data_IF_723001823930
#
_entry.id   IF_723001823930
#
_cell.length_a   1.000
_cell.length_b   1.000
_cell.length_c   1.000
_cell.angle_alpha   90.00
_cell.angle_beta   90.00
_cell.angle_gamma   90.00
#
_symmetry.space_group_name_H-M   'P 1'
#
loop_
_entity.id
_entity.type
_entity.pdbx_description
1 polymer ?
#
# COMPACT_ATOMS: atom_id res chain seq x y z
N UNK A 1 -6.30 8.27 7.47
CA UNK A 1 -5.27 9.33 8.21
C UNK A 1 -6.10 10.00 7.54
N UNK A 2 -5.85 11.32 7.62
CA UNK A 2 -6.36 12.52 7.00
C UNK A 2 -4.79 13.49 7.58
N UNK A 3 -4.03 13.40 6.55
CA UNK A 3 -3.09 14.83 7.20
C UNK A 3 -3.63 16.58 6.35
N UNK A 4 -3.83 16.82 7.21
CA UNK A 4 -4.38 18.85 6.83
C UNK A 4 -3.55 19.22 5.95
N UNK A 5 -2.45 18.99 5.97
CA UNK A 5 -1.16 19.57 5.24
C UNK A 5 -1.12 18.70 3.46
N UNK A 6 -2.00 18.01 3.66
CA UNK A 6 -1.97 17.19 2.08
C UNK A 6 -3.23 17.71 1.34
N UNK A 7 -4.05 18.53 2.23
CA UNK A 7 -5.56 18.60 1.28
C UNK A 7 -5.11 20.07 0.48
N UNK A 8 -4.23 20.77 0.75
CA UNK A 8 -3.59 22.00 0.13
C UNK A 8 -3.06 20.83 -1.74
N UNK A 9 -3.84 21.44 -2.60
CA UNK A 9 -4.03 20.97 -3.75
C UNK A 9 -2.27 20.90 -4.32
N UNK A 10 -1.98 22.09 -3.97
CA UNK A 10 -0.38 22.30 -4.46
C UNK A 10 0.80 21.95 -4.01
N UNK A 11 0.53 21.51 -2.26
CA UNK A 11 1.52 20.73 -2.05
C UNK A 11 1.65 19.22 -2.80
N UNK A 12 0.42 18.40 -2.14
CA UNK A 12 0.07 17.48 -3.09
C UNK A 12 0.84 17.53 -4.56
N UNK A 13 0.45 18.25 -5.10
CA UNK A 13 1.52 18.55 -6.50
C UNK A 13 2.76 18.50 -6.51
N UNK A 14 3.34 19.34 -5.69
CA UNK A 14 4.60 19.41 -5.83
C UNK A 14 4.79 18.05 -4.98
N UNK A 15 4.97 17.61 -3.81
CA UNK A 15 5.16 15.87 -3.30
C UNK A 15 5.21 15.04 -4.16
N UNK A 16 3.81 14.82 -5.07
CA UNK A 16 3.71 14.02 -6.10
C UNK A 16 5.10 14.26 -7.27
N UNK A 17 5.13 15.72 -7.79
CA UNK A 17 6.14 15.66 -8.90
C UNK A 17 7.70 15.23 -8.50
N UNK A 18 8.11 15.21 -6.96
CA UNK A 18 8.82 14.65 -6.62
C UNK A 18 9.04 13.10 -6.24
N UNK A 19 8.32 12.88 -5.57
CA UNK A 19 8.21 10.70 -6.03
C UNK A 19 8.05 10.33 -7.43
N UNK A 20 6.84 11.21 -8.24
CA UNK A 20 7.62 10.46 -9.78
C UNK A 20 8.86 11.08 -10.35
N UNK A 21 9.45 11.87 -10.09
CA UNK A 21 10.74 11.98 -10.00
C UNK A 21 11.76 10.48 -10.40
N UNK A 22 11.31 9.74 -9.56
CA UNK A 22 11.95 8.25 -9.28
C UNK A 22 11.25 7.34 -10.39
N UNK A 23 12.55 6.58 -10.62
CA UNK A 23 11.92 5.23 -11.70
C UNK A 23 11.79 4.13 -10.46
N UNK A 24 11.23 2.95 -11.13
CA UNK A 24 11.52 1.32 -10.75
C UNK A 24 12.96 0.75 -10.93
N UNK A 25 13.99 1.27 -11.78
CA UNK A 25 14.95 0.99 -11.99
C UNK A 25 15.69 1.48 -10.95
N UNK A 26 15.96 2.55 -10.81
CA UNK A 26 16.57 3.34 -9.20
C UNK A 26 16.58 2.91 -8.11
N UNK A 27 15.44 2.08 -7.99
CA UNK A 27 15.11 2.00 -6.56
C UNK A 27 15.31 0.37 -6.25
N UNK A 28 15.24 -0.08 -7.56
CA UNK A 28 14.70 -1.78 -6.80
C UNK A 28 16.25 -2.59 -6.85
N UNK A 29 16.04 -3.07 -6.16
CA UNK A 29 17.50 -4.07 -5.64
C UNK A 29 17.78 -5.18 -6.40
N UNK A 30 18.48 -5.41 -7.69
CA UNK A 30 18.97 -6.63 -8.13
C UNK A 30 19.45 -7.64 -7.63
N UNK A 31 20.44 -7.34 -6.39
CA UNK A 31 21.12 -8.17 -5.87
C UNK A 31 20.64 -8.70 -4.57
N UNK A 32 19.33 -9.51 -4.98
CA UNK A 32 18.38 -10.16 -3.52
C UNK A 32 18.71 -11.54 -3.64
N UNK A 33 18.48 -12.23 -2.62
CA UNK A 33 18.32 -13.30 -2.69
C UNK A 33 16.94 -14.05 -2.98
N UNK A 34 17.52 -15.51 -3.41
CA UNK A 34 16.38 -16.48 -3.26
C UNK A 34 15.94 -17.46 -2.66
N UNK A 35 15.15 -18.43 -3.02
CA UNK A 35 14.51 -19.84 -2.31
C UNK A 35 14.02 -20.69 -3.12
N UNK A 36 14.24 -21.92 -3.18
CA UNK A 36 13.36 -22.69 -3.61
C UNK A 36 12.11 -23.49 -2.96
N UNK A 37 11.18 -23.88 -3.78
CA UNK A 37 10.30 -24.11 -2.74
C UNK A 37 10.29 -25.17 -2.28
N UNK A 38 11.18 -26.17 -2.35
CA UNK A 38 11.62 -27.20 -1.64
C UNK A 38 12.34 -27.35 -0.53
N UNK A 39 13.14 -25.84 -0.45
CA UNK A 39 13.58 -25.60 0.60
C UNK A 39 13.37 -25.98 2.01
N UNK A 40 14.07 -25.84 3.29
CA UNK A 40 13.28 -25.92 4.36
C UNK A 40 13.08 -24.29 5.25
N UNK A 41 12.00 -24.45 6.22
CA UNK A 41 12.36 -23.48 6.64
C UNK A 41 13.22 -22.72 7.23
N UNK A 42 13.92 -23.83 7.76
CA UNK A 42 15.59 -23.39 8.30
C UNK A 42 16.74 -22.60 7.70
N UNK A 43 16.22 -23.00 6.42
CA UNK A 43 17.27 -22.65 5.24
C UNK A 43 17.09 -21.31 4.68
N UNK A 44 15.66 -20.64 4.84
CA UNK A 44 15.04 -19.54 4.47
C UNK A 44 15.55 -18.52 5.94
N UNK A 45 14.80 -18.71 6.82
CA UNK A 45 14.88 -18.08 7.79
C UNK A 45 17.04 -17.75 8.53
N UNK A 46 17.86 -18.90 7.57
CA UNK A 46 19.46 -18.33 7.90
C UNK A 46 19.50 -17.38 6.64
N UNK A 47 18.97 -17.54 5.49
CA UNK A 47 19.46 -16.32 4.51
C UNK A 47 18.26 -14.97 5.16
N UNK A 48 17.17 -14.61 6.05
CA UNK A 48 16.94 -13.94 6.20
C UNK A 48 17.29 -13.16 6.81
N UNK A 49 18.25 -13.90 7.79
CA UNK A 49 18.85 -13.71 8.67
C UNK A 49 20.12 -12.98 8.04
N UNK A 50 20.96 -13.90 7.53
CA UNK A 50 22.04 -13.02 6.99
C UNK A 50 21.96 -11.65 5.93
N UNK A 51 20.87 -11.61 5.63
CA UNK A 51 20.50 -10.74 4.76
C UNK A 51 19.88 -9.54 5.19
N UNK A 52 19.42 -9.55 6.40
CA UNK A 52 17.98 -8.59 6.82
C UNK A 52 17.05 -8.89 5.47
N UNK A 53 17.13 -9.53 4.96
CA UNK A 53 15.64 -9.38 4.17
C UNK A 53 14.43 -10.16 5.23
N UNK A 54 13.65 -9.18 5.37
CA UNK A 54 12.47 -10.05 5.73
C UNK A 54 11.34 -11.11 5.17
N UNK A 55 11.07 -10.40 3.94
CA UNK A 55 10.55 -11.26 2.60
C UNK A 55 11.39 -11.85 1.62
N UNK A 56 11.25 -13.06 1.19
CA UNK A 56 12.36 -13.58 0.38
C UNK A 56 11.18 -13.83 -0.63
N UNK A 57 11.65 -13.65 -2.22
CA UNK A 57 11.44 -14.53 -3.41
C UNK A 57 11.57 -15.67 -3.38
N UNK A 58 10.24 -16.77 -4.04
CA UNK A 58 10.93 -18.12 -3.88
C UNK A 58 10.70 -18.45 -5.70
N UNK A 59 11.53 -19.20 -5.98
CA UNK A 59 12.16 -19.06 -7.36
C UNK A 59 12.20 -20.70 -7.52
N UNK A 60 11.79 -21.43 -8.55
CA UNK A 60 11.97 -22.71 -9.13
C UNK A 60 12.07 -22.69 -10.70
N UNK A 61 13.08 -23.28 -11.11
CA UNK A 61 13.39 -23.79 -12.36
C UNK A 61 13.78 -22.00 -13.05
N UNK A 62 13.79 -20.81 -12.60
CA UNK A 62 14.08 -19.59 -13.30
C UNK A 62 12.59 -18.92 -13.25
N UNK A 63 11.96 -19.40 -12.60
CA UNK A 63 10.18 -19.14 -12.56
C UNK A 63 9.59 -18.10 -11.31
N UNK A 64 9.48 -17.75 -11.08
CA UNK A 64 9.47 -16.74 -10.04
C UNK A 64 7.64 -17.21 -9.27
N UNK A 65 7.58 -18.01 -8.02
CA UNK A 65 6.57 -18.85 -7.28
C UNK A 65 5.47 -17.88 -6.10
N UNK A 66 6.20 -16.92 -5.62
CA UNK A 66 5.66 -15.96 -4.64
C UNK A 66 6.65 -15.71 -3.47
N UNK A 67 5.97 -15.12 -2.82
CA UNK A 67 7.01 -15.23 -1.71
C UNK A 67 7.21 -15.83 -0.01
N UNK A 68 8.05 -15.66 0.55
CA UNK A 68 8.13 -16.05 1.68
C UNK A 68 8.24 -15.07 3.13
N UNK A 69 7.57 -15.01 3.93
CA UNK A 69 7.75 -13.71 5.10
C UNK A 69 8.20 -14.13 6.05
N UNK A 70 8.58 -13.32 7.11
CA UNK A 70 8.09 -13.76 8.85
C UNK A 70 6.72 -13.45 9.21
N UNK A 71 5.68 -12.85 8.77
CA UNK A 71 4.41 -12.47 9.07
C UNK A 71 3.88 -14.04 8.47
N UNK A 72 4.40 -14.62 7.18
CA UNK A 72 3.39 -16.09 6.75
C UNK A 72 4.28 -17.08 7.62
N UNK A 73 5.28 -17.19 8.12
CA UNK A 73 5.71 -17.89 8.84
C UNK A 73 5.19 -17.83 10.59
N UNK A 74 5.09 -16.45 10.72
CA UNK A 74 3.87 -16.49 12.21
C UNK A 74 3.06 -16.62 12.60
N UNK A 75 2.32 -16.78 11.24
CA UNK A 75 0.94 -17.41 10.89
C UNK A 75 0.66 -19.08 10.81
N UNK A 76 1.58 -19.74 10.66
CA UNK A 76 1.25 -20.95 10.44
C UNK A 76 2.29 -21.67 11.66
N UNK A 77 1.19 -21.47 12.72
CA UNK A 77 1.71 -22.38 14.33
C UNK A 77 2.59 -23.69 14.12
N UNK A 78 1.58 -24.35 12.86
CA UNK A 78 1.98 -25.93 12.47
C UNK A 78 3.24 -26.28 11.95
N UNK A 79 4.04 -24.71 11.35
CA UNK A 79 5.34 -25.09 10.85
C UNK A 79 6.28 -25.30 11.45
N UNK A 80 7.31 -26.28 11.89
CA UNK A 80 8.91 -26.58 12.15
C UNK A 80 9.91 -26.24 10.92
N UNK A 81 11.49 -26.59 11.89
CA UNK A 81 12.44 -26.07 10.89
C UNK A 81 12.61 -26.90 9.74
N UNK A 82 12.01 -28.30 9.63
CA UNK A 82 12.37 -28.92 8.59
C UNK A 82 11.10 -28.72 7.39
N UNK A 83 9.89 -27.95 7.96
CA UNK A 83 8.92 -27.49 6.96
C UNK A 83 8.81 -27.04 5.47
N UNK A 84 8.61 -27.50 4.83
CA UNK A 84 8.97 -27.20 3.22
C UNK A 84 8.26 -25.66 3.21
N UNK A 85 9.26 -24.94 1.94
CA UNK A 85 8.99 -23.67 1.35
C UNK A 85 7.13 -23.58 0.80
N UNK A 86 7.18 -24.98 0.31
CA UNK A 86 5.95 -24.32 -0.95
C UNK A 86 4.51 -24.55 0.19
N UNK A 87 4.75 -24.84 1.26
CA UNK A 87 3.29 -24.92 2.11
C UNK A 87 3.36 -23.14 3.06
N UNK A 88 4.25 -22.38 2.81
CA UNK A 88 4.19 -21.15 3.27
C UNK A 88 4.50 -20.09 1.92
N UNK A 89 4.64 -20.05 0.69
CA UNK A 89 4.49 -19.32 -0.26
C UNK A 89 3.23 -18.40 -0.62
N UNK A 90 3.23 -17.15 -0.23
CA UNK A 90 2.36 -16.12 -0.27
C UNK A 90 2.28 -15.10 -1.72
N UNK A 91 1.53 -15.21 -2.59
CA UNK A 91 1.15 -14.35 -3.84
C UNK A 91 1.16 -12.97 -3.21
N UNK A 92 1.87 -12.13 -3.88
CA UNK A 92 1.89 -10.64 -4.00
C UNK A 92 2.10 -10.30 -5.10
N UNK A 93 1.13 -8.70 -5.05
CA UNK A 93 1.83 -7.74 -6.73
C UNK A 93 2.94 -7.92 -7.23
N UNK A 94 2.44 -7.72 -8.33
CA UNK A 94 4.10 -8.04 -9.14
C UNK A 94 4.15 -6.64 -9.43
N UNK A 95 5.04 -5.92 -10.12
CA UNK A 95 5.40 -4.60 -10.78
C UNK A 95 6.28 -5.25 -11.97
N UNK A 96 5.90 -3.85 -12.82
CA UNK A 96 6.73 -3.43 -13.78
C UNK A 96 7.65 -2.37 -13.91
N UNK A 97 8.72 -2.62 -14.53
CA UNK A 97 9.38 -1.41 -14.74
C UNK A 97 8.89 -0.16 -15.06
N UNK A 98 7.72 0.11 -15.71
CA UNK A 98 6.91 0.89 -15.97
C UNK A 98 6.08 1.67 -14.67
N UNK A 99 5.75 0.80 -13.78
CA UNK A 99 4.87 1.35 -12.41
C UNK A 99 5.32 2.09 -11.49
N UNK A 100 4.39 3.33 -11.98
CA UNK A 100 4.75 4.44 -10.97
C UNK A 100 4.88 3.85 -9.52
N UNK A 101 5.77 4.75 -8.69
CA UNK A 101 5.99 4.72 -7.28
C UNK A 101 5.26 4.98 -6.32
N UNK A 102 3.96 5.73 -6.58
CA UNK A 102 2.58 6.20 -6.16
C UNK A 102 1.91 4.96 -5.62
N UNK A 103 2.03 4.25 -7.31
CA UNK A 103 1.52 2.59 -7.67
C UNK A 103 2.04 1.55 -6.24
N UNK A 104 2.92 1.80 -6.44
CA UNK A 104 3.86 0.53 -5.71
C UNK A 104 4.33 0.81 -4.29
N UNK A 105 3.29 2.01 -3.63
CA UNK A 105 3.60 2.15 -2.15
C UNK A 105 2.10 1.91 -2.00
N UNK A 106 0.95 2.13 -2.92
CA UNK A 106 -0.56 1.42 -3.01
C UNK A 106 -0.16 -0.15 -2.78
N UNK A 107 0.36 -0.58 -3.55
CA UNK A 107 0.40 -2.04 -3.67
C UNK A 107 0.52 -2.79 -2.29
N UNK A 108 2.19 -1.95 -1.67
CA UNK A 108 2.58 -2.46 -0.46
C UNK A 108 1.35 -2.35 1.19
N UNK A 109 1.15 -1.17 0.79
CA UNK A 109 0.40 -1.03 1.75
C UNK A 109 -1.08 -1.50 1.83
N UNK A 110 -1.62 -1.62 0.85
CA UNK A 110 -3.56 -2.37 0.77
C UNK A 110 -2.96 -3.85 0.54
N UNK A 111 -1.98 -4.75 0.56
CA UNK A 111 -1.44 -5.90 0.03
C UNK A 111 -0.15 -6.25 2.11
N UNK A 112 -0.25 -5.25 2.60
CA UNK A 112 0.49 -5.26 4.00
C UNK A 112 1.89 -6.00 3.24
N UNK A 113 2.31 -5.47 2.22
CA UNK A 113 3.95 -5.76 1.66
C UNK A 113 4.86 -5.26 2.26
N UNK A 114 6.36 -5.68 2.41
CA UNK A 114 7.35 -5.24 2.78
C UNK A 114 7.96 -5.02 1.08
N UNK A 115 8.40 -6.08 0.83
CA UNK A 115 8.78 -5.46 -0.60
C UNK A 115 7.96 -6.55 -1.85
N UNK A 116 8.01 -5.90 -3.06
CA UNK A 116 7.09 -6.62 -4.09
C UNK A 116 8.65 -6.97 -5.36
N UNK A 117 8.29 -7.65 -5.98
CA UNK A 117 9.08 -8.29 -7.30
C UNK A 117 8.80 -7.67 -8.41
N UNK A 118 10.03 -6.88 -8.74
CA UNK A 118 10.10 -6.81 -10.64
C UNK A 118 10.20 -8.39 -11.20
N UNK A 119 9.10 -8.09 -12.21
CA UNK A 119 8.88 -8.99 -12.99
C UNK A 119 9.57 -8.85 -15.15
N UNK A 120 9.87 -9.57 -15.66
CA UNK A 120 9.94 -9.49 -16.62
C UNK A 120 10.01 -11.09 -17.32
N UNK A 121 8.50 -11.01 -18.14
CA UNK A 121 7.89 -12.14 -18.33
C UNK A 121 7.89 -13.42 -17.39
N UNK A 122 8.27 -14.04 -17.09
CA UNK A 122 8.35 -14.99 -15.74
C UNK A 122 9.39 -14.76 -14.89
N UNK A 123 10.47 -14.31 -14.58
CA UNK A 123 11.70 -14.20 -14.13
C UNK A 123 11.36 -13.45 -13.03
N UNK A 124 11.72 -12.86 -11.82
CA UNK A 124 12.25 -12.00 -11.17
C UNK A 124 13.35 -11.30 -11.57
N UNK A 125 13.78 -10.03 -11.91
CA UNK A 125 15.00 -9.15 -12.13
C UNK A 125 15.26 -8.17 -11.33
N UNK A 126 14.17 -7.84 -9.96
CA UNK A 126 14.74 -7.12 -8.67
C UNK A 126 13.64 -6.92 -7.94
N UNK A 127 14.01 -6.56 -6.77
CA UNK A 127 12.68 -6.52 -5.82
C UNK A 127 12.73 -4.97 -5.28
N UNK A 128 11.17 -3.97 -4.56
CA UNK A 128 11.42 -2.63 -4.53
C UNK A 128 10.84 -3.56 -3.18
N UNK A 129 11.65 -2.51 -2.25
CA UNK A 129 11.37 -2.89 -0.53
C UNK A 129 10.79 -1.14 0.03
N UNK A 130 9.90 -1.55 1.30
CA UNK A 130 9.91 -0.37 1.66
C UNK A 130 10.80 0.46 2.24
N UNK A 131 12.14 0.14 2.28
CA UNK A 131 13.09 0.61 2.97
C UNK A 131 13.57 1.56 1.73
N UNK A 132 13.56 1.12 0.65
CA UNK A 132 13.81 1.84 -0.69
C UNK A 132 12.51 3.07 -1.17
N UNK A 133 11.18 2.81 -0.56
CA UNK A 133 10.07 4.19 -0.94
C UNK A 133 10.80 5.16 0.51
N UNK A 134 11.12 4.60 1.90
CA UNK A 134 11.49 5.04 2.96
C UNK A 134 12.82 6.53 2.29
N UNK A 135 13.71 5.92 1.43
CA UNK A 135 14.51 6.59 1.05
C UNK A 135 14.47 7.78 0.31
N UNK A 136 13.41 7.36 -0.84
CA UNK A 136 12.57 8.23 -1.51
C UNK A 136 12.34 9.92 -0.11
N UNK A 137 11.49 9.56 0.32
CA UNK A 137 10.46 10.36 1.70
C UNK A 137 11.56 10.94 2.02
N UNK A 138 13.11 10.27 2.45
CA UNK A 138 14.29 11.37 3.39
C UNK A 138 14.84 12.34 2.38
N UNK A 139 14.37 12.11 1.09
CA UNK A 139 14.70 13.71 0.34
C UNK A 139 13.73 14.31 -0.44
N UNK A 140 12.09 14.39 0.16
CA UNK A 140 11.43 15.30 -0.15
C UNK A 140 11.45 15.88 0.87
N UNK A 141 11.27 17.28 0.48
CA UNK A 141 11.58 18.09 1.04
C UNK A 141 10.20 18.58 1.79
N UNK A 142 9.67 18.40 0.95
CA UNK A 142 7.39 18.66 1.79
C UNK A 142 7.49 17.91 2.75
N UNK A 143 7.74 17.24 3.12
CA UNK A 143 7.93 16.12 3.91
C UNK A 143 8.36 16.98 5.52
N UNK A 144 9.52 17.68 5.06
CA UNK A 144 9.98 18.78 6.73
C UNK A 144 8.91 19.67 6.93
N UNK A 145 7.36 19.57 6.39
CA UNK A 145 6.64 20.56 7.03
C UNK A 145 5.43 19.72 8.23
N UNK A 146 5.65 18.47 7.66
CA UNK A 146 4.93 17.24 8.51
C UNK A 146 5.46 16.72 9.56
N UNK A 147 5.07 16.92 11.01
CA UNK A 147 5.37 16.52 12.21
C UNK A 147 5.08 15.05 12.08
N UNK A 148 6.29 14.51 12.94
CA UNK A 148 5.94 12.89 13.84
C UNK A 148 4.61 12.73 14.19
N UNK A 149 4.16 13.03 15.08
CA UNK A 149 3.17 13.53 15.88
C UNK A 149 1.70 13.44 15.02
N UNK A 150 1.51 13.66 13.60
CA UNK A 150 0.41 13.74 13.18
C UNK A 150 0.13 12.45 12.27
N UNK A 151 1.25 11.73 11.91
CA UNK A 151 0.93 10.18 11.70
C UNK A 151 1.62 9.18 12.09
N UNK A 152 1.84 9.39 13.33
CA UNK A 152 2.87 8.12 14.55
C UNK A 152 1.36 7.32 14.74
N UNK A 153 1.22 6.39 14.84
CA UNK A 153 0.60 5.45 15.87
C UNK A 153 0.41 5.67 17.54
N UNK A 154 -0.68 6.25 17.89
CA UNK A 154 -0.73 6.62 19.30
C UNK A 154 -2.22 6.46 19.69
N UNK A 155 -3.16 5.06 20.62
CA UNK A 155 -1.57 5.16 21.79
C UNK A 155 -1.15 3.69 21.58
N UNK A 156 0.39 3.91 21.78
CA UNK A 156 1.45 2.31 21.87
C UNK A 156 1.53 1.54 22.88
N UNK A 157 1.17 0.17 22.19
CA UNK A 157 1.67 -0.66 22.94
C UNK A 157 2.77 -1.21 23.03
N UNK A 158 3.67 -1.44 24.29
CA UNK A 158 4.57 -1.57 24.56
C UNK A 158 4.85 -2.72 25.69
N UNK A 159 6.28 -3.46 25.94
CA UNK A 159 6.49 -4.30 26.84
C UNK A 159 7.38 -3.73 27.97
N UNK A 160 7.34 -4.44 28.92
CA UNK A 160 8.33 -4.56 30.19
C UNK A 160 9.64 -5.17 30.33
N UNK A 161 11.00 -3.84 30.46
CA UNK A 161 12.05 -4.28 30.48
C UNK A 161 12.63 -5.81 30.66
N UNK A 162 11.44 -6.25 31.87
CA UNK A 162 11.43 -7.83 32.59
C UNK A 162 10.40 -8.82 32.00
N UNK A 163 9.70 -8.54 30.86
CA UNK A 163 8.85 -9.01 30.29
C UNK A 163 9.15 -10.33 30.07
N UNK A 164 8.38 -11.63 29.32
CA UNK A 164 8.54 -12.31 29.19
C UNK A 164 9.09 -12.12 27.34
N UNK A 165 10.00 -12.92 26.96
CA UNK A 165 10.24 -12.64 24.91
C UNK A 165 8.39 -13.60 24.46
N UNK A 166 7.83 -14.38 24.96
CA UNK A 166 6.82 -14.75 24.59
C UNK A 166 5.69 -13.74 24.79
N UNK A 167 5.65 -12.92 25.96
CA UNK A 167 4.83 -11.89 26.13
C UNK A 167 4.76 -11.01 24.56
N UNK A 168 6.21 -10.67 24.36
CA UNK A 168 6.33 -9.97 22.82
C UNK A 168 6.15 -10.48 22.04
N UNK A 169 6.32 -11.74 21.94
CA UNK A 169 5.76 -12.32 20.58
C UNK A 169 4.26 -12.66 20.38
N UNK A 170 3.18 -12.88 21.68
CA UNK A 170 2.24 -12.27 21.37
C UNK A 170 1.55 -11.37 21.16
N UNK A 171 2.32 -10.29 21.36
CA UNK A 171 2.02 -8.85 21.15
C UNK A 171 1.97 -8.47 19.77
N UNK A 172 3.41 -8.50 18.97
CA UNK A 172 3.81 -8.66 17.97
C UNK A 172 2.87 -9.58 16.44
N UNK A 173 1.89 -11.03 17.46
CA UNK A 173 1.10 -11.74 16.56
C UNK A 173 -0.22 -10.79 16.57
N UNK A 174 -0.47 -10.28 17.76
CA UNK A 174 -2.02 -9.71 17.86
C UNK A 174 -2.08 -8.08 16.80
N UNK A 175 -0.93 -7.02 16.96
CA UNK A 175 -0.33 -6.25 15.89
C UNK A 175 -0.52 -6.28 14.87
N UNK A 176 0.09 -7.48 14.53
CA UNK A 176 0.45 -7.54 13.00
C UNK A 176 1.70 -7.11 12.58
N UNK A 177 2.66 -6.72 13.82
CA UNK A 177 3.72 -6.04 13.71
C UNK A 177 4.96 -6.70 14.32
N UNK A 178 6.48 -6.61 13.25
CA UNK A 178 7.34 -7.64 13.68
C UNK A 178 8.45 -6.60 15.15
N UNK A 179 8.28 -5.64 15.61
CA UNK A 179 8.99 -4.68 16.35
C UNK A 179 8.01 -4.49 17.56
N UNK A 180 8.29 -4.40 18.88
CA UNK A 180 7.43 -3.74 19.89
C UNK A 180 8.54 -3.09 20.43
N UNK A 181 8.52 -1.81 21.13
CA UNK A 181 9.53 -0.63 22.36
C UNK A 181 9.39 -1.50 23.34
N UNK A 182 10.48 -1.47 24.00
CA UNK A 182 10.60 -1.80 25.41
C UNK A 182 10.77 -0.61 25.82
N UNK A 183 10.35 -0.57 27.30
CA UNK A 183 10.20 0.61 28.07
C UNK A 183 10.32 0.19 29.84
N UNK A 184 10.93 1.10 30.70
CA UNK A 184 11.22 0.78 31.87
C UNK A 184 9.98 1.59 32.86
N UNK A 185 9.90 1.25 34.19
CA UNK A 185 8.86 1.23 34.91
C UNK A 185 8.45 3.04 34.78
N UNK A 186 9.09 3.58 34.39
CA UNK A 186 8.72 5.01 34.10
C UNK A 186 8.52 5.39 32.54
N UNK A 187 8.24 5.04 31.88
CA UNK A 187 8.07 4.81 30.09
C UNK A 187 8.88 5.15 29.81
N UNK A 188 10.18 5.15 30.26
CA UNK A 188 11.35 5.26 29.25
C UNK A 188 11.36 4.34 28.46
N UNK A 189 12.08 4.85 26.96
CA UNK A 189 12.13 3.76 26.32
C UNK A 189 13.62 2.99 26.38
N UNK A 190 13.99 2.14 26.81
CA UNK A 190 14.89 1.28 26.56
C UNK A 190 15.60 0.37 26.00
N UNK A 191 14.90 -0.02 24.63
CA UNK A 191 15.25 -0.62 23.51
C UNK A 191 13.96 -1.01 22.68
N UNK A 192 13.98 -1.97 21.97
CA UNK A 192 13.42 -2.49 20.73
C UNK A 192 13.48 -4.01 20.88
N UNK A 193 12.54 -4.77 20.66
CA UNK A 193 12.60 -5.74 20.39
C UNK A 193 11.99 -6.72 19.10
N UNK A 194 12.38 -6.84 18.18
CA UNK A 194 12.40 -7.45 16.97
C UNK A 194 12.33 -9.05 16.57
N UNK A 195 11.09 -9.57 15.39
CA UNK A 195 10.60 -10.85 15.25
C UNK A 195 12.55 -11.65 14.96
N UNK A 196 13.80 -10.81 14.65
CA UNK A 196 14.83 -11.79 14.27
C UNK A 196 15.47 -12.24 15.86
N UNK A 197 15.32 -11.17 16.82
CA UNK A 197 15.58 -11.73 18.22
C UNK A 197 15.09 -12.73 18.33
N UNK A 198 13.85 -12.62 18.53
CA UNK A 198 12.72 -13.77 18.55
C UNK A 198 13.57 -14.81 18.45
N UNK A 199 13.51 -14.88 16.84
CA UNK A 199 13.85 -16.31 16.32
C UNK A 199 15.41 -16.81 16.81
N UNK A 200 16.39 -15.53 16.04
CA UNK A 200 17.75 -15.74 16.86
C UNK A 200 18.10 -17.17 18.17
N UNK A 201 17.06 -16.63 18.96
CA UNK A 201 17.05 -17.43 20.93
C UNK A 201 16.22 -18.04 20.77
N UNK A 202 15.02 -18.45 20.05
CA UNK A 202 14.22 -19.50 20.29
C UNK A 202 14.29 -20.75 19.54
N UNK A 203 15.10 -20.62 18.49
CA UNK A 203 15.49 -21.70 16.87
C UNK A 203 16.35 -22.43 17.16
N UNK A 204 17.66 -22.21 17.96
CA UNK A 204 18.56 -22.81 18.43
C UNK A 204 18.31 -24.30 18.32
N UNK A 205 17.24 -24.93 18.46
CA UNK A 205 16.70 -26.56 19.32
C UNK A 205 15.69 -26.77 17.67
N UNK A 206 16.36 -27.72 17.11
CA UNK A 206 15.40 -28.00 15.48
C UNK A 206 14.59 -28.91 15.84
N UNK A 207 13.77 -28.95 17.05
CA UNK A 207 12.41 -29.91 17.10
C UNK A 207 10.95 -29.34 17.68
N UNK A 208 10.85 -27.69 17.72
CA UNK A 208 10.15 -26.89 18.04
C UNK A 208 9.29 -26.36 16.91
N UNK A 209 8.01 -26.25 17.10
CA UNK A 209 7.08 -25.36 15.75
C UNK A 209 6.90 -24.55 16.28
N UNK A 210 6.49 -23.35 15.67
CA UNK A 210 6.02 -21.64 15.88
C UNK A 210 5.36 -21.95 17.21
N UNK A 211 3.66 -22.82 17.06
CA UNK A 211 3.15 -22.80 18.54
C UNK A 211 4.02 -22.88 19.66
N UNK A 212 4.91 -23.83 19.51
CA UNK A 212 5.67 -23.43 21.39
C UNK A 212 6.06 -22.53 21.44
N UNK A 213 6.28 -21.21 20.89
CA UNK A 213 6.72 -20.04 20.98
C UNK A 213 5.95 -19.46 22.01
N UNK A 214 4.81 -19.88 21.67
CA UNK A 214 3.24 -19.30 22.77
C UNK A 214 3.49 -19.82 24.09
N UNK A 215 3.75 -21.23 23.94
CA UNK A 215 3.85 -21.80 25.20
C UNK A 215 5.00 -22.00 25.99
N UNK A 216 6.39 -22.12 25.17
CA UNK A 216 7.76 -22.18 25.85
C UNK A 216 7.97 -20.69 27.22
N UNK A 217 7.32 -21.51 28.56
CA UNK A 217 7.54 -20.83 29.13
C UNK A 217 8.75 -21.53 30.43
N UNK A 218 9.26 -22.10 29.96
CA UNK A 218 10.70 -23.24 29.99
C UNK A 218 12.15 -22.26 29.99
N UNK A 219 11.90 -21.50 29.81
CA UNK A 219 13.47 -20.45 29.43
C UNK A 219 13.12 -19.37 29.63
N UNK A 220 12.97 -18.59 31.05
CA UNK A 220 12.83 -17.15 31.59
C UNK A 220 13.75 -16.83 30.57
N UNK A 221 13.38 -16.29 28.91
CA UNK A 221 14.49 -14.82 28.81
C UNK A 221 13.67 -14.27 28.78
N UNK A 222 14.01 -13.02 28.99
CA UNK A 222 13.19 -11.61 29.30
C UNK A 222 13.75 -10.80 28.25
N UNK A 223 12.86 -9.83 27.75
CA UNK A 223 12.84 -9.00 26.03
C UNK A 223 14.54 -8.72 26.18
N UNK A 224 14.96 -7.67 27.30
CA UNK A 224 15.93 -7.24 27.64
C UNK A 224 17.02 -7.78 27.42
N UNK A 225 17.06 -8.82 27.63
CA UNK A 225 18.24 -9.82 27.25
C UNK A 225 18.75 -9.99 25.50
N UNK A 226 17.68 -9.77 25.04
CA UNK A 226 17.77 -10.34 23.31
C UNK A 226 17.13 -8.71 22.85
N UNK A 227 17.33 -7.34 23.22
CA UNK A 227 16.92 -6.32 23.15
C UNK A 227 17.85 -5.61 21.93
N UNK A 228 17.74 -4.88 21.13
CA UNK A 228 18.54 -4.20 20.78
C UNK A 228 18.36 -2.60 21.85
N UNK A 229 19.57 -2.39 22.30
CA UNK A 229 20.05 -1.24 23.21
C UNK A 229 20.99 -0.48 22.54
N UNK A 230 21.43 0.47 22.51
CA UNK A 230 19.55 1.36 22.58
C UNK A 230 18.84 1.52 21.89
N UNK A 231 17.93 2.13 22.11
CA UNK A 231 16.92 2.05 20.88
C UNK A 231 17.10 3.28 19.68
N UNK A 232 17.28 3.35 18.78
CA UNK A 232 16.94 4.36 17.75
C UNK A 232 15.54 5.20 18.22
N UNK A 233 15.31 6.15 18.44
CA UNK A 233 14.64 6.95 18.88
C UNK A 233 14.04 8.00 18.02
N UNK A 234 12.56 9.00 17.86
CA UNK A 234 12.47 9.97 17.00
C UNK A 234 11.67 10.93 18.26
N UNK A 235 11.63 12.11 18.29
CA UNK A 235 11.13 13.31 19.28
C UNK A 235 9.50 13.16 18.33
N UNK A 236 8.40 13.27 19.06
CA UNK A 236 6.78 13.98 18.49
C UNK A 236 6.46 14.46 17.76
N UNK A 237 7.95 15.65 17.95
CA UNK A 237 7.69 17.06 17.23
C UNK A 237 8.99 17.15 16.03
N UNK A 238 9.42 16.09 15.98
CA UNK A 238 10.59 16.38 14.86
C UNK A 238 9.77 15.67 13.40
N UNK A 239 10.24 16.43 12.13
CA UNK A 239 9.81 16.51 10.90
C UNK A 239 9.35 14.66 10.50
N UNK A 240 8.78 14.58 9.35
CA UNK A 240 8.93 13.13 8.42
C UNK A 240 10.09 12.76 8.00
N UNK A 241 10.12 14.10 7.77
CA UNK A 241 11.77 14.09 6.67
C UNK A 241 12.79 13.72 7.80
N UNK A 242 12.66 13.60 8.72
CA UNK A 242 13.83 13.22 9.63
C UNK A 242 14.28 11.95 10.02
N UNK A 243 12.43 11.53 10.78
CA UNK A 243 12.46 10.30 10.59
C UNK A 243 12.86 9.07 9.75
N UNK A 244 12.34 9.53 8.61
CA UNK A 244 12.42 9.17 7.32
C UNK A 244 13.69 8.76 7.37
N UNK A 245 14.78 9.88 7.48
CA UNK A 245 16.42 9.52 7.29
C UNK A 245 16.54 8.82 8.13
N UNK A 246 16.83 8.84 9.74
CA UNK A 246 17.26 7.90 10.23
C UNK A 246 16.50 6.32 10.07
N UNK A 247 15.58 6.03 9.54
CA UNK A 247 15.07 5.03 9.31
C UNK A 247 15.99 4.37 8.12
N UNK A 248 15.94 4.88 7.11
CA UNK A 248 17.02 4.45 6.09
C UNK A 248 18.21 4.82 6.82
N UNK A 249 19.14 5.61 7.10
CA UNK A 249 20.48 5.44 7.48
C UNK A 249 20.69 3.96 8.28
N UNK A 250 19.97 4.05 8.92
CA UNK A 250 19.99 2.88 10.16
C UNK A 250 19.40 1.58 9.92
N UNK A 251 18.98 1.25 8.51
CA UNK A 251 18.09 0.43 8.35
C UNK A 251 17.39 -0.34 9.16
N UNK A 252 16.23 0.51 10.03
CA UNK A 252 15.49 0.31 10.60
C UNK A 252 13.80 0.46 10.10
N UNK A 253 12.60 -0.49 10.23
CA UNK A 253 11.72 -0.06 9.96
C UNK A 253 10.80 0.51 11.11
N UNK A 254 11.16 0.50 12.38
CA UNK A 254 10.26 1.36 13.76
C UNK A 254 10.72 2.13 14.64
N UNK A 255 10.30 3.30 14.45
CA UNK A 255 10.98 4.28 15.66
C UNK A 255 9.68 4.24 16.76
N UNK A 256 10.46 4.34 18.32
CA UNK A 256 9.72 4.69 19.00
C UNK A 256 9.85 6.32 19.06
N UNK A 257 8.41 6.53 18.96
CA UNK A 257 8.46 8.20 19.00
C UNK A 257 8.31 8.51 20.53
N UNK A 258 9.37 9.33 21.38
CA UNK A 258 8.94 9.97 22.45
C UNK A 258 8.97 11.49 22.54
N UNK A 259 8.64 11.91 24.00
CA UNK A 259 8.69 12.83 24.27
C UNK A 259 9.65 12.82 25.50
N UNK A 260 10.98 13.84 25.53
CA UNK A 260 11.65 13.84 26.41
C UNK A 260 12.11 12.74 27.02
N UNK A 261 11.83 11.50 26.64
CA UNK A 261 12.65 10.73 26.42
C UNK A 261 11.64 9.25 26.74
N UNK A 262 10.53 9.93 26.74
CA UNK A 262 8.98 8.57 27.46
C UNK A 262 8.24 8.98 26.14
N UNK A 263 7.87 6.96 26.34
CA UNK A 263 7.53 6.72 24.58
C UNK A 263 6.28 7.14 24.65
N UNK A 264 5.70 8.21 23.27
CA UNK A 264 4.36 8.76 23.20
C UNK A 264 3.49 8.18 21.77
N UNK A 265 4.35 7.16 21.18
CA UNK A 265 3.95 6.36 19.72
C UNK A 265 5.02 5.59 19.49
N UNK A 266 4.84 5.36 18.51
CA UNK A 266 5.41 4.48 17.41
C UNK A 266 5.15 5.08 16.06
N UNK A 267 6.25 5.16 15.13
CA UNK A 267 6.48 5.46 13.76
C UNK A 267 6.86 4.47 13.21
N UNK A 268 6.38 3.79 12.14
CA UNK A 268 7.01 2.67 10.74
C UNK A 268 7.06 3.14 9.51
N UNK A 269 8.03 2.18 8.77
CA UNK A 269 7.49 2.14 7.31
C UNK A 269 6.21 2.71 6.37
N UNK A 270 5.49 1.78 7.42
CA UNK A 270 4.76 1.86 6.63
C UNK A 270 3.79 3.15 6.82
N UNK A 271 3.38 3.43 7.68
CA UNK A 271 2.79 5.21 7.85
C UNK A 271 3.56 6.25 6.74
N UNK A 272 5.24 6.16 6.45
CA UNK A 272 5.35 6.90 5.14
C UNK A 272 4.93 6.36 4.24
N UNK A 273 4.80 5.22 4.09
CA UNK A 273 4.51 5.02 2.83
C UNK A 273 3.53 5.13 2.01
N UNK A 274 2.20 5.00 3.08
CA UNK A 274 1.16 5.62 3.44
C UNK A 274 0.59 6.79 2.80
N UNK A 275 1.59 7.79 3.10
CA UNK A 275 2.15 9.44 2.48
C UNK A 275 1.98 8.83 1.03
N UNK A 276 2.92 8.59 0.25
CA UNK A 276 3.31 8.45 -0.82
C UNK A 276 2.27 7.45 -1.59
N UNK A 277 1.67 6.57 -1.30
CA UNK A 277 0.47 6.03 -1.77
C UNK A 277 -0.71 6.86 -2.02
N UNK A 278 -0.77 7.91 -0.51
CA UNK A 278 -1.80 9.27 -0.66
C UNK A 278 -1.49 10.19 -2.02
N UNK A 279 -0.54 10.35 -2.75
CA UNK A 279 -0.05 10.75 -3.88
C UNK A 279 -0.23 10.42 -4.85
N UNK A 280 -1.20 9.37 -4.66
CA UNK A 280 -1.72 8.58 -6.07
C UNK A 280 -2.42 9.34 -6.53
N UNK A 281 -2.32 9.87 -7.91
CA UNK A 281 -3.28 9.98 -8.73
C UNK A 281 -4.74 9.19 -9.19
N UNK A 282 -5.68 8.92 -8.31
CA UNK A 282 -6.51 8.10 -8.34
C UNK A 282 -7.45 9.34 -9.64
N UNK A 283 -7.68 8.64 -10.81
CA UNK A 283 -8.76 9.17 -11.41
C UNK A 283 -10.19 8.87 -11.48
N UNK A 284 -10.08 9.32 -9.76
CA UNK A 284 -11.75 8.59 -9.44
C UNK A 284 -12.69 10.10 -10.14
N UNK A 285 -13.06 9.70 -11.03
CA UNK A 285 -14.34 10.28 -11.72
C UNK A 285 -15.50 10.10 -10.82
N UNK A 286 -15.88 11.27 -10.44
CA UNK A 286 -17.09 10.99 -9.60
C UNK A 286 -18.23 11.00 -10.35
N UNK A 287 -18.74 9.80 -10.09
CA UNK A 287 -20.25 9.08 -11.01
C UNK A 287 -21.23 9.27 -9.76
N UNK A 288 -22.23 10.14 -10.66
CA UNK A 288 -23.50 10.40 -9.74
C UNK A 288 -24.39 9.75 -10.11
N UNK A 289 -25.39 9.22 -10.17
CA UNK A 289 -26.46 8.66 -11.28
C UNK A 289 -27.77 8.86 -9.98
N UNK A 290 -28.69 9.59 -10.55
CA UNK A 290 -29.75 10.12 -9.83
C UNK A 290 -31.44 9.57 -10.78
N UNK A 291 -32.32 9.75 -10.22
CA UNK A 291 -33.42 9.34 -10.86
C UNK A 291 -33.59 7.89 -11.06
N UNK A 292 -33.17 7.36 -10.79
CA UNK A 292 -33.91 5.91 -10.41
C UNK A 292 -34.43 4.95 -9.82
N UNK A 293 -35.39 4.91 -10.04
CA UNK A 293 -36.63 4.05 -9.67
C UNK A 293 -36.27 2.64 -8.67
N UNK A 294 -36.97 1.93 -7.88
CA UNK A 294 -36.57 0.60 -7.05
C UNK A 294 -36.75 -0.11 -8.39
N UNK A 295 -37.95 -0.32 -9.48
CA UNK A 295 -37.28 -1.35 -10.32
C UNK A 295 -36.22 -1.14 -11.43
N UNK A 296 -35.61 -0.07 -11.32
CA UNK A 296 -34.04 -0.28 -12.03
C UNK A 296 -33.06 -0.04 -11.14
N UNK A 297 -33.06 -0.30 -10.00
CA UNK A 297 -31.67 -0.83 -9.13
C UNK A 297 -30.95 -2.36 -9.71
N UNK A 298 -31.71 -3.02 -9.92
CA UNK A 298 -31.33 -4.19 -10.58
C UNK A 298 -30.20 -3.63 -11.98
N UNK A 299 -30.53 -3.11 -12.38
CA UNK A 299 -29.62 -2.53 -13.41
C UNK A 299 -28.46 -1.58 -13.36
N UNK A 300 -28.15 -1.34 -11.98
CA UNK A 300 -27.23 -0.23 -11.61
C UNK A 300 -25.48 -0.51 -11.78
N UNK A 301 -25.26 -1.86 -11.20
CA UNK A 301 -24.61 -2.84 -12.23
C UNK A 301 -23.94 -2.49 -13.10
N UNK A 302 -24.69 -2.96 -14.12
CA UNK A 302 -24.88 -2.99 -15.53
C UNK A 302 -24.30 -1.58 -16.02
N UNK A 303 -25.44 -0.70 -15.42
CA UNK A 303 -24.98 0.87 -15.38
C UNK A 303 -23.66 1.32 -15.33
N UNK A 304 -22.92 1.02 -14.13
CA UNK A 304 -21.89 1.15 -13.48
C UNK A 304 -20.94 1.06 -14.77
N UNK A 305 -20.93 -0.73 -15.25
CA UNK A 305 -19.86 -0.67 -15.99
C UNK A 305 -19.90 -0.45 -17.48
N UNK A 306 -20.71 0.06 -17.91
CA UNK A 306 -20.78 0.57 -19.00
C UNK A 306 -20.52 2.06 -19.13
N UNK A 307 -20.52 2.65 -18.21
CA UNK A 307 -20.13 3.93 -17.46
C UNK A 307 -18.63 4.03 -17.70
N UNK A 308 -18.07 3.03 -17.00
CA UNK A 308 -16.45 2.90 -16.36
C UNK A 308 -15.90 2.51 -17.93
N UNK A 309 -16.15 1.57 -18.42
CA UNK A 309 -15.47 1.32 -20.18
C UNK A 309 -15.55 2.74 -20.70
N UNK A 310 -16.32 3.52 -20.78
CA UNK A 310 -16.04 4.57 -21.85
C UNK A 310 -15.51 6.03 -20.83
N UNK A 311 -15.52 5.92 -19.62
CA UNK A 311 -14.86 6.72 -19.21
C UNK A 311 -13.13 6.34 -18.77
N UNK A 312 -13.05 5.10 -19.35
CA UNK A 312 -11.48 5.05 -19.11
C UNK A 312 -10.92 5.46 -20.84
N UNK A 313 -11.43 5.44 -21.76
CA UNK A 313 -11.45 6.06 -22.67
C UNK A 313 -11.35 7.28 -22.87
N UNK A 314 -12.35 8.30 -22.18
CA UNK A 314 -12.26 9.78 -22.37
C UNK A 314 -10.83 9.89 -21.41
N UNK A 315 -10.56 9.48 -20.56
CA UNK A 315 -9.73 9.90 -19.44
C UNK A 315 -8.16 9.78 -19.94
N UNK A 316 -7.88 8.88 -21.17
CA UNK A 316 -6.79 8.94 -21.93
C UNK A 316 -6.79 10.37 -22.73
N UNK A 317 -7.90 11.16 -23.58
CA UNK A 317 -7.95 12.45 -23.80
C UNK A 317 -7.79 13.81 -22.91
N UNK A 318 -8.55 13.69 -22.15
CA UNK A 318 -9.03 14.67 -21.11
C UNK A 318 -9.35 14.03 -20.06
N UNK A 319 -8.73 14.71 -18.78
CA UNK A 319 -9.01 14.67 -17.56
C UNK A 319 -10.62 14.91 -17.01
N UNK A 320 -11.75 14.02 -16.94
CA UNK A 320 -12.92 14.26 -16.18
C UNK A 320 -12.60 14.64 -15.23
N UNK A 321 -13.29 15.52 -14.38
CA UNK A 321 -13.47 15.69 -12.77
C UNK A 321 -14.75 14.38 -12.83
N UNK A 322 -15.66 15.10 -12.93
CA UNK A 322 -17.25 13.79 -12.61
C UNK A 322 -18.25 14.01 -13.48
N UNK A 323 -18.72 13.32 -13.50
CA UNK A 323 -20.19 12.77 -14.38
C UNK A 323 -21.46 12.62 -13.44
N UNK A 324 -22.39 13.37 -13.97
CA UNK A 324 -23.63 13.51 -13.42
C UNK A 324 -24.42 12.98 -13.98
N UNK A 325 -25.60 12.02 -14.36
CA UNK A 325 -26.75 10.95 -14.84
C UNK A 325 -27.91 11.44 -14.13
N UNK A 326 -28.61 11.69 -14.56
CA UNK A 326 -30.00 11.81 -14.15
C UNK A 326 -31.20 11.57 -15.43
N UNK A 327 -31.74 10.26 -15.04
CA UNK A 327 -33.00 9.24 -15.46
C UNK A 327 -34.28 9.71 -15.16
N UNK A 328 -34.82 10.00 -16.20
CA UNK A 328 -36.08 9.92 -15.97
C UNK A 328 -37.26 8.92 -16.44
N UNK A 329 -37.57 8.32 -15.71
CA UNK A 329 -38.62 6.88 -16.32
C UNK A 329 -40.08 7.73 -16.77
N UNK A 330 -40.39 7.37 -18.04
CA UNK A 330 -42.10 7.73 -18.24
C UNK A 330 -42.56 6.74 -18.62
N UNK A 331 -43.79 6.28 -17.96
CA UNK A 331 -44.45 5.12 -18.24
C UNK A 331 -45.20 4.78 -19.11
N UNK A 332 -45.39 4.19 -20.34
CA UNK A 332 -46.51 4.09 -21.26
C UNK A 332 -47.57 3.36 -21.03
N UNK A 333 -48.75 3.46 -21.42
CA UNK A 333 -50.20 2.46 -21.00
C UNK A 333 -49.29 0.81 -21.57
N UNK A 334 -48.56 0.29 -22.10
CA UNK A 334 -48.74 -0.84 -22.67
C UNK A 334 -47.41 -1.82 -21.59
N UNK A 335 -46.61 -1.02 -20.73
CA UNK A 335 -46.14 -2.10 -19.71
C UNK A 335 -44.27 -2.15 -20.25
N UNK A 336 -44.04 -0.81 -21.05
CA UNK A 336 -42.71 -0.54 -21.33
C UNK A 336 -42.64 0.86 -20.94
N UNK A 337 -41.63 0.38 -20.21
CA UNK A 337 -40.99 2.32 -19.80
C UNK A 337 -40.04 2.55 -20.69
N UNK A 338 -40.02 3.91 -21.07
CA UNK A 338 -38.90 5.18 -21.91
C UNK A 338 -38.61 6.03 -20.85
N UNK A 339 -36.98 5.63 -21.08
CA UNK A 339 -35.96 6.51 -20.58
C UNK A 339 -35.58 7.54 -21.22
N UNK A 340 -35.73 8.63 -20.44
CA UNK A 340 -34.42 9.97 -20.57
C UNK A 340 -33.55 10.48 -20.00
N UNK A 341 -32.47 10.19 -20.19
CA UNK A 341 -30.81 10.43 -19.73
C UNK A 341 -30.27 11.29 -19.64
N UNK A 342 -30.25 12.21 -18.98
CA UNK A 342 -29.45 13.46 -19.04
C UNK A 342 -27.92 13.20 -17.89
N UNK A 343 -26.90 13.59 -19.45
CA UNK A 343 -25.41 13.61 -18.63
C UNK A 343 -24.63 14.87 -18.73
N UNK A 344 -24.18 15.29 -17.84
CA UNK A 344 -23.35 16.43 -17.36
C UNK A 344 -22.00 15.78 -16.73
N UNK A 345 -20.88 16.40 -18.15
CA UNK A 345 -19.71 15.66 -17.86
C UNK A 345 -18.71 17.39 -17.56
N UNK A 346 -18.13 17.17 -16.13
CA UNK A 346 -17.44 18.46 -15.64
C UNK A 346 -16.14 17.83 -16.47
N UNK A 347 -15.99 18.83 -16.67
CA UNK A 347 -13.70 18.43 -17.38
C UNK A 347 -12.90 19.91 -17.19
N UNK A 348 -11.73 19.69 -16.66
CA UNK A 348 -10.94 20.98 -16.45
C UNK A 348 -11.75 22.18 -17.11
N UNK A 349 -11.96 23.06 -16.79
CA UNK A 349 -12.24 24.38 -16.87
C UNK A 349 -13.67 24.40 -18.10
N UNK A 350 -14.00 23.30 -18.50
CA UNK A 350 -15.32 23.20 -19.37
C UNK A 350 -16.58 21.79 -18.49
N UNK A 351 -17.82 22.30 -18.98
CA UNK A 351 -18.91 21.41 -18.76
C UNK A 351 -19.41 21.15 -20.14
N UNK A 352 -19.98 19.99 -20.24
CA UNK A 352 -20.60 19.33 -21.56
C UNK A 352 -21.70 19.06 -21.41
N UNK A 353 -23.08 19.00 -21.94
CA UNK A 353 -24.33 18.42 -21.01
C UNK A 353 -24.50 17.57 -23.09
N UNK A 354 -24.79 16.52 -22.30
CA UNK A 354 -25.69 15.41 -23.36
C UNK A 354 -26.78 15.10 -22.91
N UNK A 355 -27.98 14.11 -24.05
CA UNK A 355 -29.00 13.87 -23.67
C UNK A 355 -29.26 13.05 -24.46
N UNK A 356 -29.95 11.59 -24.54
CA UNK A 356 -30.50 10.63 -24.53
C UNK A 356 -31.68 10.08 -24.32
N UNK A 357 -32.81 9.37 -25.25
CA UNK A 357 -33.73 8.84 -24.95
C UNK A 357 -34.02 7.48 -25.43
N UNK A 358 -34.69 5.97 -24.94
CA UNK A 358 -34.29 5.40 -25.20
C UNK A 358 -35.77 4.17 -24.44
N UNK A 359 -36.08 2.81 -24.72
CA UNK A 359 -36.63 2.14 -23.95
C UNK A 359 -35.97 0.90 -23.79
N UNK A 360 -34.82 1.18 -23.36
CA UNK A 360 -34.03 0.23 -22.24
C UNK A 360 -33.07 1.02 -21.79
N UNK A 361 -33.05 0.77 -20.60
CA UNK A 361 -32.29 2.10 -19.76
C UNK A 361 -30.97 1.76 -19.82
N UNK A 362 -30.08 0.26 -20.30
CA UNK A 362 -28.48 0.18 -19.98
C UNK A 362 -28.19 0.32 -21.68
N UNK A 363 -28.96 0.06 -22.54
CA UNK A 363 -28.63 0.57 -23.85
C UNK A 363 -28.46 1.98 -24.25
N UNK A 364 -29.30 2.85 -23.65
CA UNK A 364 -29.96 4.19 -23.94
C UNK A 364 -28.53 4.86 -23.36
N UNK A 365 -27.80 4.17 -22.08
CA UNK A 365 -26.90 5.00 -21.42
C UNK A 365 -25.96 4.60 -22.01
N UNK A 366 -25.46 3.48 -22.62
CA UNK A 366 -24.46 3.62 -23.74
C UNK A 366 -24.27 3.77 -24.74
N UNK A 367 -25.24 3.63 -25.60
CA UNK A 367 -25.56 4.93 -26.47
C UNK A 367 -25.42 6.42 -26.03
N UNK A 368 -25.85 6.96 -24.94
CA UNK A 368 -24.95 8.04 -24.24
C UNK A 368 -23.77 8.13 -24.03
N UNK A 369 -23.67 7.48 -23.56
CA UNK A 369 -21.84 7.49 -23.15
C UNK A 369 -21.00 7.43 -24.46
N UNK A 370 -21.06 6.34 -25.36
CA UNK A 370 -20.25 6.37 -26.44
C UNK A 370 -20.71 8.00 -27.40
N UNK A 371 -22.02 8.35 -27.22
CA UNK A 371 -22.02 10.28 -28.33
C UNK A 371 -21.06 10.93 -27.02
N UNK A 372 -20.99 10.53 -26.23
CA UNK A 372 -19.80 11.49 -24.81
C UNK A 372 -18.64 11.56 -25.13
N UNK A 373 -18.46 9.96 -25.33
CA UNK A 373 -17.24 9.74 -25.48
C UNK A 373 -16.77 10.81 -27.23
N UNK A 374 -17.22 10.30 -28.12
CA UNK A 374 -17.14 10.87 -29.64
C UNK A 374 -16.88 12.46 -29.83
N UNK A 375 -17.87 13.19 -29.04
CA UNK A 375 -17.75 14.30 -28.94
C UNK A 375 -16.63 14.81 -28.21
N UNK A 376 -16.27 14.01 -27.41
CA UNK A 376 -14.77 14.44 -26.50
C UNK A 376 -13.73 14.39 -27.43
N UNK A 377 -13.48 13.11 -28.08
CA UNK A 377 -12.81 13.08 -29.36
C UNK A 377 -12.59 14.02 -30.15
N UNK A 378 -13.36 14.61 -30.89
CA UNK A 378 -14.06 15.34 -31.55
C UNK A 378 -13.38 16.99 -31.12
N UNK A 379 -13.21 16.48 -30.20
CA UNK A 379 -12.90 18.42 -29.33
C UNK A 379 -11.24 18.44 -29.27
N UNK A 380 -10.60 17.29 -29.25
CA UNK A 380 -8.89 16.83 -29.45
C UNK A 380 -8.66 17.15 -30.76
N UNK A 381 -9.20 16.78 -31.90
CA UNK A 381 -8.97 16.74 -33.21
C UNK A 381 -8.86 18.33 -33.82
N UNK A 382 -9.70 19.24 -33.43
CA UNK A 382 -10.52 20.58 -33.74
C UNK A 382 -9.21 21.49 -33.02
N UNK A 383 -8.51 21.07 -32.11
CA UNK A 383 -7.37 21.94 -31.49
C UNK A 383 -6.23 21.63 -32.13
N UNK A 384 -6.34 20.58 -32.14
CA UNK A 384 -4.85 19.80 -33.04
C UNK A 384 -5.04 20.59 -34.67
N UNK A 385 -5.81 20.71 -35.36
CA UNK A 385 -6.41 21.21 -36.20
C UNK A 385 -6.11 22.65 -36.44
N UNK A 386 -6.20 23.68 -35.38
CA UNK A 386 -6.01 24.91 -34.83
C UNK A 386 -5.18 25.18 -34.99
N UNK A 387 -3.78 24.79 -34.31
CA UNK A 387 -2.27 24.33 -34.10
C UNK A 387 -1.39 24.25 -35.30
N UNK A 388 -2.03 23.54 -36.35
CA UNK A 388 -1.50 23.08 -37.42
C UNK A 388 -1.79 23.98 -38.50
N UNK A 389 -2.54 24.97 -38.38
CA UNK A 389 -3.14 26.04 -39.27
C UNK A 389 -2.69 27.44 -38.84
N UNK A 390 -1.52 27.38 -37.63
CA UNK A 390 -0.76 28.77 -37.20
C UNK A 390 0.48 28.68 -37.15
N UNK A 391 1.46 27.31 -37.41
CA UNK A 391 2.68 27.22 -38.48
C UNK A 391 2.85 27.25 -39.52
#
# INVERSE_FOLDING_TARGET
>A
MVIKDLEDPRRLSMLRSQIDANSVEEIMDSDFPTVGSDDRLSDVLSVMRDTNYQDVPVVDNGTYMGVISYTTILKKKSANMDSKVKGLIRGVPMLSKSDDITKIAEEMTGNNCRQLPVISGKRIIGVVSRRALVGIASRIKVLNEIKVWEIMTNPVKSVGANAMLSDAFAMMQELDTLTIPIVNNENKVVGVVGMREIIDNNWRNENKIIGDLEKNARAQITVESVSVNPAVTVNWDDTVEDAATLMFDNDISTLPVVEGNKLVGVLTQYDIIEIISACRERELIFIQISGLEDDDKAATEALYEVIEEQMVKIGKVYRPESLMLHVARYNDTGGSAKYSISARLYMRGKVVNFKEVGWDLVRTTSDLMKKISESVMSMKDSKIGFRQRKK
#
